data_IF_787352239839
#
_entry.id   IF_787352239839
#
_cell.length_a   1.000
_cell.length_b   1.000
_cell.length_c   1.000
_cell.angle_alpha   90.00
_cell.angle_beta   90.00
_cell.angle_gamma   90.00
#
_symmetry.space_group_name_H-M   'P 1'
#
loop_
_entity.id
_entity.type
_entity.pdbx_description
1 polymer ?
#
# COMPACT_ATOMS: atom_id res chain seq x y z
N UNK A 1 -17.37 3.96 17.41
CA UNK A 1 -16.70 3.89 16.78
C UNK A 1 -16.71 4.97 15.54
N UNK A 2 -16.03 5.45 15.12
CA UNK A 2 -15.87 6.86 14.13
C UNK A 2 -16.19 6.46 12.55
N UNK A 3 -17.24 7.37 11.77
CA UNK A 3 -17.41 6.58 10.70
C UNK A 3 -15.81 7.22 9.87
N UNK A 4 -15.20 5.92 9.42
CA UNK A 4 -14.26 6.29 8.57
C UNK A 4 -14.48 6.56 7.60
N UNK A 5 -13.83 8.03 7.05
CA UNK A 5 -14.21 9.01 6.24
C UNK A 5 -13.77 7.91 5.08
N UNK A 6 -14.87 8.69 3.56
CA UNK A 6 -15.15 7.88 2.49
C UNK A 6 -13.39 8.66 1.86
N UNK A 7 -12.30 7.45 0.78
CA UNK A 7 -11.07 7.64 0.61
C UNK A 7 -10.83 8.70 -0.41
N UNK A 8 -12.02 9.45 -0.67
CA UNK A 8 -12.00 10.73 -1.43
C UNK A 8 -13.15 11.92 -1.53
N UNK A 9 -13.33 12.99 -1.23
CA UNK A 9 -14.11 13.92 -1.64
C UNK A 9 -15.50 13.29 -2.32
N UNK A 10 -16.72 13.98 -1.37
CA UNK A 10 -18.19 14.13 -2.42
C UNK A 10 -17.86 14.31 -3.72
N UNK A 11 -17.03 15.93 -3.74
CA UNK A 11 -17.01 16.58 -5.02
C UNK A 11 -16.01 15.61 -6.18
N UNK A 12 -15.20 15.02 -5.55
CA UNK A 12 -14.32 13.82 -6.91
C UNK A 12 -15.31 13.08 -7.10
N UNK A 13 -15.63 12.13 -6.51
CA UNK A 13 -16.60 11.05 -6.66
C UNK A 13 -17.51 11.63 -7.32
N UNK A 14 -18.85 12.36 -7.24
CA UNK A 14 -19.71 12.85 -8.45
C UNK A 14 -19.00 13.45 -9.53
N UNK A 15 -17.99 13.89 -9.55
CA UNK A 15 -17.69 14.25 -10.88
C UNK A 15 -16.91 13.66 -11.67
N UNK A 16 -16.37 12.23 -10.91
CA UNK A 16 -16.46 11.36 -11.96
C UNK A 16 -16.98 10.10 -12.23
N UNK A 17 -18.21 9.78 -11.66
CA UNK A 17 -19.07 8.81 -11.55
C UNK A 17 -20.80 9.39 -11.68
N UNK A 18 -20.62 10.89 -11.58
CA UNK A 18 -22.00 10.97 -11.48
C UNK A 18 -23.02 10.94 -10.36
N UNK A 19 -22.43 10.32 -9.17
CA UNK A 19 -23.16 10.13 -8.16
C UNK A 19 -22.21 10.52 -6.70
N UNK A 20 -22.46 11.25 -5.67
CA UNK A 20 -22.23 10.94 -4.43
C UNK A 20 -21.85 9.95 -3.80
N UNK A 21 -21.20 9.92 -2.79
CA UNK A 21 -20.92 8.63 -1.71
C UNK A 21 -22.29 8.42 -1.49
N UNK A 22 -23.01 8.71 -0.88
CA UNK A 22 -24.54 8.35 -0.42
C UNK A 22 -25.51 7.90 -1.18
N UNK A 23 -24.90 8.20 -2.39
CA UNK A 23 -26.02 8.23 -3.39
C UNK A 23 -25.40 6.97 -3.91
N UNK A 24 -24.17 6.61 -3.77
CA UNK A 24 -24.07 5.16 -4.23
C UNK A 24 -24.18 4.14 -2.93
N UNK A 25 -23.79 4.67 -1.71
CA UNK A 25 -24.17 3.63 -0.92
C UNK A 25 -25.45 2.86 -0.55
N UNK A 26 -26.75 3.33 -1.24
CA UNK A 26 -28.08 3.59 -1.27
C UNK A 26 -28.30 2.40 -2.49
N UNK A 27 -27.50 2.94 -3.36
CA UNK A 27 -27.47 1.70 -4.59
C UNK A 27 -26.96 0.85 -4.17
N UNK A 28 -26.25 0.41 -4.10
CA UNK A 28 -25.53 -0.83 -3.17
C UNK A 28 -25.73 -1.54 -2.30
N UNK A 29 -26.64 -0.47 -1.07
CA UNK A 29 -27.50 -1.61 -0.08
C UNK A 29 -28.94 -1.83 -0.84
N UNK A 30 -29.21 -1.47 -2.04
CA UNK A 30 -30.64 -1.94 -2.82
C UNK A 30 -30.14 -3.25 -3.30
N UNK A 31 -28.60 -3.46 -3.97
CA UNK A 31 -28.61 -4.32 -5.07
C UNK A 31 -28.09 -5.73 -4.02
N UNK A 32 -28.06 -5.12 -2.34
CA UNK A 32 -27.54 -6.30 -1.41
C UNK A 32 -26.36 -6.72 -1.15
N UNK A 33 -25.19 -5.43 -1.72
CA UNK A 33 -24.34 -5.56 -1.94
C UNK A 33 -23.25 -6.29 -0.32
N UNK A 34 -23.63 -5.69 0.45
CA UNK A 34 -23.41 -6.18 2.08
C UNK A 34 -23.06 -7.79 2.11
N UNK A 35 -23.54 -8.97 1.07
CA UNK A 35 -23.51 -10.06 0.85
C UNK A 35 -22.40 -10.46 0.02
N UNK A 36 -22.24 -9.36 -1.17
CA UNK A 36 -21.34 -9.56 -2.06
C UNK A 36 -19.68 -9.48 -1.81
N UNK A 37 -19.13 -10.47 -2.45
CA UNK A 37 -17.62 -10.36 -1.93
C UNK A 37 -17.14 -8.70 -2.77
N UNK A 38 -16.05 -8.68 -2.43
CA UNK A 38 -15.50 -7.16 -3.20
C UNK A 38 -15.37 -6.84 -4.77
N UNK A 39 -15.08 -8.09 -5.41
CA UNK A 39 -14.78 -8.26 -6.31
C UNK A 39 -16.39 -7.98 -7.96
N UNK A 40 -17.15 -8.93 -6.56
CA UNK A 40 -18.80 -8.96 -7.15
C UNK A 40 -19.73 -7.17 -6.67
N UNK A 41 -19.31 -6.85 -5.58
CA UNK A 41 -19.54 -5.24 -5.71
C UNK A 41 -18.83 -4.57 -7.06
N UNK A 42 -17.54 -4.36 -7.24
CA UNK A 42 -16.88 -3.85 -8.41
C UNK A 42 -18.07 -4.12 -9.55
N UNK A 43 -17.87 -5.45 -10.01
CA UNK A 43 -18.47 -5.89 -11.01
C UNK A 43 -19.91 -5.14 -11.11
N UNK A 44 -20.53 -5.25 -10.20
CA UNK A 44 -21.66 -4.65 -9.94
C UNK A 44 -21.77 -3.49 -10.46
N UNK A 45 -20.93 -2.68 -9.88
CA UNK A 45 -20.44 -0.76 -10.35
C UNK A 45 -20.31 -0.77 -11.89
N UNK A 46 -19.44 -1.73 -12.30
CA UNK A 46 -18.91 -1.37 -13.19
C UNK A 46 -19.68 -1.45 -14.77
N UNK A 47 -20.30 -2.81 -14.49
CA UNK A 47 -21.36 -3.26 -15.56
C UNK A 47 -22.70 -2.92 -15.44
N UNK A 48 -23.21 -2.67 -14.65
CA UNK A 48 -24.91 -2.06 -14.74
C UNK A 48 -24.72 -0.78 -14.30
N UNK A 49 -23.66 -0.28 -13.33
CA UNK A 49 -23.72 1.44 -13.42
C UNK A 49 -23.18 2.03 -14.01
N UNK A 50 -21.72 1.58 -15.03
CA UNK A 50 -21.02 1.88 -15.81
C UNK A 50 -20.17 2.55 -15.32
N UNK A 51 -19.74 2.41 -13.79
CA UNK A 51 -19.06 3.30 -13.29
C UNK A 51 -17.23 2.71 -13.75
N UNK A 52 -16.93 4.04 -14.17
CA UNK A 52 -15.35 3.61 -14.70
C UNK A 52 -14.64 3.04 -13.72
N UNK A 53 -13.75 1.80 -14.64
CA UNK A 53 -13.20 0.37 -13.44
C UNK A 53 -12.17 1.15 -12.70
N UNK A 54 -11.47 1.96 -12.45
CA UNK A 54 -11.02 2.33 -11.05
C UNK A 54 -11.62 2.85 -10.18
N UNK A 55 -12.53 3.51 -10.30
CA UNK A 55 -14.03 4.20 -9.87
C UNK A 55 -14.66 2.95 -8.86
N UNK A 56 -14.98 2.31 -9.86
CA UNK A 56 -15.71 0.74 -9.50
C UNK A 56 -14.81 0.44 -7.88
N UNK A 57 -13.87 0.12 -8.20
CA UNK A 57 -13.19 -0.27 -7.26
C UNK A 57 -12.79 0.70 -5.91
N UNK A 58 -12.35 2.38 -5.88
CA UNK A 58 -12.89 2.76 -5.14
C UNK A 58 -13.86 3.17 -4.40
N UNK A 59 -15.09 3.14 -4.63
CA UNK A 59 -15.97 2.77 -4.54
C UNK A 59 -16.87 1.87 -3.91
N UNK A 60 -16.00 0.50 -4.02
CA UNK A 60 -16.25 -0.64 -3.34
C UNK A 60 -15.58 -0.69 -2.08
N UNK A 61 -14.32 -0.27 -2.02
CA UNK A 61 -14.00 0.15 -1.11
C UNK A 61 -14.55 0.87 0.02
N UNK A 62 -14.89 2.23 -0.55
CA UNK A 62 -15.52 3.24 0.27
C UNK A 62 -17.04 2.21 0.74
N UNK A 63 -18.30 1.85 0.30
CA UNK A 63 -18.81 0.89 0.60
C UNK A 63 -18.57 0.17 1.71
N UNK A 64 -17.50 -0.56 1.66
CA UNK A 64 -17.38 -1.68 2.44
C UNK A 64 -16.75 -1.66 3.74
N UNK A 65 -16.15 -0.18 3.69
CA UNK A 65 -15.57 0.50 5.11
C UNK A 65 -16.93 1.37 5.72
N UNK A 66 -17.65 1.61 4.76
CA UNK A 66 -18.87 2.65 5.91
C UNK A 66 -19.67 2.03 6.09
N UNK A 67 -19.76 0.43 5.58
CA UNK A 67 -20.86 -0.76 6.21
C UNK A 67 -19.70 -1.56 7.43
N UNK A 68 -18.81 -1.12 7.40
CA UNK A 68 -17.85 -1.74 8.53
C UNK A 68 -17.59 -3.28 7.86
N UNK A 69 -17.42 -3.80 6.86
CA UNK A 69 -17.19 -4.62 6.00
C UNK A 69 -15.57 -5.14 5.87
N UNK A 70 -14.99 -3.89 5.92
CA UNK A 70 -13.62 -3.64 5.73
C UNK A 70 -12.99 -2.97 6.98
N UNK A 71 -12.11 -2.97 7.43
CA UNK A 71 -11.16 -1.90 8.06
C UNK A 71 -10.11 -1.27 7.21
N UNK A 72 -9.65 0.11 7.84
CA UNK A 72 -8.84 0.99 7.46
C UNK A 72 -7.66 0.54 7.07
N UNK A 73 -6.94 0.25 6.04
CA UNK A 73 -5.40 -0.69 5.82
C UNK A 73 -5.58 -2.13 5.76
N UNK A 74 -7.49 -2.49 5.54
CA UNK A 74 -7.25 -4.07 5.13
C UNK A 74 -7.69 -3.92 3.61
N UNK A 75 -6.89 -5.14 2.81
CA UNK A 75 -7.06 -5.49 1.74
C UNK A 75 -8.23 -6.39 1.30
N UNK A 76 -8.56 -6.62 0.21
CA UNK A 76 -9.89 -7.34 -0.12
C UNK A 76 -9.95 -8.75 0.37
N UNK A 77 -8.76 -9.51 0.35
CA UNK A 77 -8.36 -10.53 1.13
C UNK A 77 -8.19 -10.86 2.43
N UNK A 78 -8.68 -9.68 3.39
CA UNK A 78 -8.42 -9.75 4.72
C UNK A 78 -6.98 -9.14 5.67
N UNK A 79 -6.07 -9.42 4.42
CA UNK A 79 -4.76 -9.21 4.97
C UNK A 79 -3.91 -7.28 5.09
N UNK A 80 -3.43 -7.58 5.80
CA UNK A 80 -2.83 -5.80 6.09
C UNK A 80 -1.17 -5.77 5.14
N UNK A 81 -1.03 -4.49 4.97
CA UNK A 81 0.24 -4.31 4.13
C UNK A 81 0.22 -2.62 4.99
N UNK A 82 1.41 -2.66 4.88
CA UNK A 82 1.99 -1.01 4.82
C UNK A 82 2.69 -1.08 4.40
N UNK A 83 3.27 0.14 2.75
CA UNK A 83 3.74 0.65 2.25
C UNK A 83 4.43 2.22 2.49
N UNK A 84 5.76 1.94 1.83
CA UNK A 84 6.55 3.51 2.47
C UNK A 84 7.53 3.15 0.83
N UNK A 85 7.97 4.71 0.28
CA UNK A 85 8.62 4.64 -0.63
C UNK A 85 9.88 5.95 -0.57
N UNK A 86 10.71 5.85 -0.77
CA UNK A 86 12.10 6.97 -0.84
C UNK A 86 12.94 7.17 -2.29
N UNK A 87 12.62 8.64 -2.72
CA UNK A 87 13.57 8.97 -3.74
C UNK A 87 14.48 9.48 -2.88
N UNK A 88 15.86 9.07 -4.04
CA UNK A 88 17.20 9.49 -3.81
C UNK A 88 18.08 9.82 -4.75
N UNK A 89 19.29 11.09 -4.24
CA UNK A 89 19.51 11.29 -5.63
C UNK A 89 21.13 10.79 -5.43
N UNK A 90 21.10 9.21 -5.87
CA UNK A 90 21.83 8.41 -5.67
C UNK A 90 21.75 7.23 -7.07
N UNK A 91 22.61 6.53 -7.63
CA UNK A 91 22.57 5.85 -8.66
C UNK A 91 21.43 4.61 -8.12
N UNK A 92 20.99 3.63 -8.87
CA UNK A 92 20.14 2.55 -8.18
C UNK A 92 21.06 1.36 -7.76
N UNK A 93 22.34 1.35 -8.61
CA UNK A 93 23.48 -0.02 -7.53
C UNK A 93 23.85 0.46 -6.32
N UNK A 94 23.88 2.08 -6.35
CA UNK A 94 24.61 1.92 -4.74
C UNK A 94 23.22 2.29 -3.76
N UNK A 95 21.98 2.44 -4.00
CA UNK A 95 21.00 1.65 -3.38
C UNK A 95 20.70 0.68 -3.14
N UNK A 96 20.64 -0.29 -4.17
CA UNK A 96 20.88 -1.53 -4.11
C UNK A 96 21.53 -2.36 -3.14
N UNK A 97 23.25 -1.66 -3.30
CA UNK A 97 24.44 -2.29 -2.83
C UNK A 97 23.97 -1.63 -1.01
N UNK A 98 23.58 -0.46 -0.97
CA UNK A 98 23.07 -0.72 0.92
C UNK A 98 22.06 -1.45 1.51
N UNK A 99 21.21 -2.13 0.83
CA UNK A 99 20.23 -3.27 1.18
C UNK A 99 21.03 -4.26 1.28
N UNK A 100 21.77 -4.61 0.36
CA UNK A 100 22.50 -5.84 0.51
C UNK A 100 23.95 -6.80 1.08
N UNK A 101 24.68 -5.26 0.91
CA UNK A 101 25.84 -5.54 1.37
C UNK A 101 25.35 -5.48 2.92
N UNK A 102 25.84 -5.93 3.74
CA UNK A 102 25.97 -6.48 5.04
C UNK A 102 26.44 -5.42 5.98
N UNK A 103 27.79 -4.69 5.45
CA UNK A 103 27.94 -3.72 6.41
C UNK A 103 27.38 -2.40 6.20
N UNK A 104 27.19 -1.88 5.06
CA UNK A 104 26.21 -0.79 4.30
C UNK A 104 24.49 -1.26 4.93
N UNK A 105 23.98 -2.28 5.45
CA UNK A 105 23.27 -2.15 5.82
C UNK A 105 22.78 -2.18 7.38
N UNK A 106 23.66 -2.54 8.02
CA UNK A 106 23.55 -2.41 9.21
C UNK A 106 23.92 -0.67 9.96
N UNK A 107 24.04 -0.26 8.97
CA UNK A 107 24.49 1.77 9.30
C UNK A 107 23.30 2.11 9.06
N UNK A 108 21.96 1.57 8.93
CA UNK A 108 21.08 2.50 8.77
C UNK A 108 19.79 1.45 9.18
N UNK A 109 19.43 -0.12 9.00
CA UNK A 109 18.50 -0.43 9.26
C UNK A 109 19.17 -1.72 10.66
N UNK A 110 18.24 -1.42 11.94
CA UNK A 110 18.84 -2.08 12.93
C UNK A 110 18.60 -3.82 13.28
N UNK A 111 17.24 -3.84 12.75
CA UNK A 111 16.49 -5.71 12.44
C UNK A 111 16.79 -6.41 11.57
N UNK A 112 17.62 -7.48 12.19
CA UNK A 112 18.61 -8.61 11.52
C UNK A 112 16.87 -8.93 10.02
N UNK A 113 17.19 -9.66 9.06
CA UNK A 113 16.04 -10.19 7.97
C UNK A 113 16.79 -11.28 7.40
N UNK A 114 16.21 -12.05 6.55
CA UNK A 114 16.43 -13.07 5.59
C UNK A 114 16.20 -12.55 4.68
N UNK A 115 16.92 -12.60 3.53
CA UNK A 115 16.41 -12.33 2.04
C UNK A 115 16.35 -13.69 1.19
N UNK A 116 14.93 -14.01 0.92
CA UNK A 116 14.28 -15.27 0.28
C UNK A 116 14.35 -15.05 -1.36
N UNK A 117 14.83 -14.18 -1.85
CA UNK A 117 14.96 -13.73 -3.34
C UNK A 117 15.41 -12.73 -3.50
N UNK A 118 16.31 -12.31 -4.85
CA UNK A 118 17.39 -10.89 -5.32
C UNK A 118 17.18 -11.09 -6.36
N UNK A 119 16.63 -9.89 -7.17
CA UNK A 119 16.65 -9.89 -8.23
C UNK A 119 18.10 -8.09 -8.55
N UNK A 120 18.91 -8.24 -8.78
CA UNK A 120 20.21 -7.18 -8.79
C UNK A 120 19.52 -6.44 -9.48
N UNK A 121 19.98 -4.82 -8.76
CA UNK A 121 19.08 -3.53 -9.07
C UNK A 121 17.74 -3.71 -9.34
N UNK A 122 17.03 -4.44 -8.98
CA UNK A 122 15.04 -4.54 -9.48
C UNK A 122 14.29 -4.52 -8.22
N UNK A 123 14.60 -5.80 -7.41
CA UNK A 123 13.84 -6.05 -6.37
C UNK A 123 14.97 -7.20 -5.08
N UNK A 124 13.94 -7.07 -3.57
CA UNK A 124 14.25 -7.86 -2.64
C UNK A 124 12.97 -8.30 -2.41
N UNK A 125 12.94 -9.89 -2.10
CA UNK A 125 11.86 -10.32 -0.82
C UNK A 125 12.67 -10.95 0.32
N UNK A 126 11.75 -10.13 1.50
CA UNK A 126 12.73 -10.44 2.38
C UNK A 126 11.34 -10.94 3.32
N UNK A 127 11.78 -11.99 4.43
CA UNK A 127 11.02 -12.49 5.32
C UNK A 127 11.84 -11.57 6.95
N UNK A 128 10.64 -10.93 7.06
CA UNK A 128 11.00 -10.00 8.38
C UNK A 128 10.62 -10.64 10.06
N UNK A 129 11.58 -10.71 11.09
CA UNK A 129 11.81 -11.20 12.05
C UNK A 129 10.61 -11.75 12.59
N UNK A 130 9.20 -11.21 12.40
CA UNK A 130 7.78 -12.04 13.31
C UNK A 130 7.44 -12.78 12.12
N UNK A 131 8.16 -13.32 11.17
CA UNK A 131 7.72 -13.81 9.79
C UNK A 131 6.74 -13.21 9.17
N UNK A 132 6.62 -12.19 9.30
CA UNK A 132 6.08 -11.12 7.72
C UNK A 132 6.88 -11.20 6.67
N UNK A 133 6.08 -10.45 5.71
CA UNK A 133 7.02 -10.01 4.60
C UNK A 133 7.57 -8.80 4.09
N UNK A 134 8.17 -8.56 3.38
CA UNK A 134 8.42 -7.48 2.94
C UNK A 134 9.55 -7.20 1.36
N UNK A 135 8.35 -6.95 0.49
CA UNK A 135 8.52 -7.01 -1.01
C UNK A 135 9.44 -5.73 -1.09
N UNK A 136 10.67 -5.45 -1.41
CA UNK A 136 11.35 -4.51 -1.70
C UNK A 136 11.45 -3.75 -3.37
N UNK A 137 11.28 -3.04 -4.19
CA UNK A 137 11.13 -2.25 -5.15
C UNK A 137 12.31 -1.15 -5.33
N UNK A 138 13.43 -1.44 -6.65
CA UNK A 138 14.32 -0.66 -6.88
C UNK A 138 13.77 0.09 -8.57
N UNK A 139 13.80 1.56 -8.36
CA UNK A 139 13.38 2.09 -9.42
C UNK A 139 14.76 3.41 -10.15
N UNK A 140 14.87 3.26 -11.17
CA UNK A 140 15.72 3.75 -12.04
C UNK A 140 14.88 5.27 -12.49
N UNK A 141 15.04 6.62 -11.47
CA UNK A 141 14.11 8.08 -12.15
C UNK A 141 15.53 9.03 -12.95
N UNK A 142 16.25 7.95 -12.81
CA UNK A 142 17.59 8.86 -13.50
C UNK A 142 18.88 8.41 -13.70
N UNK A 143 20.24 9.15 -14.02
CA UNK A 143 21.66 8.51 -13.83
C UNK A 143 22.03 8.65 -12.51
N UNK A 144 21.82 9.12 -11.69
CA UNK A 144 22.19 10.23 -10.65
C UNK A 144 20.69 9.92 -9.49
N UNK A 145 19.56 9.64 -9.64
CA UNK A 145 18.69 9.36 -9.13
C UNK A 145 18.02 8.30 -9.16
N UNK A 146 17.68 7.54 -7.88
CA UNK A 146 16.49 6.38 -7.64
C UNK A 146 15.58 6.46 -6.94
N UNK A 147 14.51 5.68 -6.62
CA UNK A 147 13.39 4.98 -6.49
C UNK A 147 13.81 3.98 -5.27
N UNK A 148 13.65 4.03 -3.95
CA UNK A 148 12.88 2.43 -3.49
C UNK A 148 11.38 3.01 -2.62
N UNK A 149 10.87 1.34 -3.44
CA UNK A 149 9.57 1.44 -2.70
C UNK A 149 9.44 -0.06 -2.07
N UNK A 150 8.61 0.24 -1.06
CA UNK A 150 8.68 -1.55 -0.66
C UNK A 150 7.40 -1.45 0.06
N UNK A 151 6.76 -2.98 0.37
CA UNK A 151 5.36 -3.65 0.56
C UNK A 151 5.94 -4.21 1.87
N UNK A 152 5.51 -3.89 2.59
CA UNK A 152 5.60 -5.11 4.05
C UNK A 152 4.18 -5.63 4.73
N UNK A 153 3.92 -6.83 4.07
CA UNK A 153 3.02 -7.73 4.00
C UNK A 153 2.40 -8.84 4.93
N UNK A 154 1.25 -9.59 5.51
CA UNK A 154 1.01 -10.12 6.07
C UNK A 154 1.27 -9.99 7.67
N UNK A 155 0.41 -8.56 7.41
CA UNK A 155 0.50 -7.96 9.12
C UNK A 155 -0.59 -8.46 9.42
N UNK A 156 -0.82 -7.96 11.11
CA UNK A 156 -1.76 -8.85 11.69
C UNK A 156 -3.14 -7.96 11.75
N UNK A 157 -2.61 -7.05 11.86
CA UNK A 157 -3.91 -5.78 12.40
C UNK A 157 -3.54 -4.44 11.67
N UNK A 158 -4.69 -3.37 11.80
CA UNK A 158 -4.23 -1.80 11.78
C UNK A 158 -3.19 -1.22 12.40
N UNK A 159 -3.16 -1.63 13.61
CA UNK A 159 -2.08 -1.22 14.53
C UNK A 159 -0.80 -1.41 14.18
N UNK A 160 -0.10 -2.70 13.28
CA UNK A 160 0.72 -3.36 13.21
C UNK A 160 0.95 -2.46 11.55
N UNK A 161 0.04 -2.07 11.10
CA UNK A 161 0.30 -1.57 9.85
C UNK A 161 0.85 -0.02 9.84
N UNK A 162 0.42 0.82 11.60
CA UNK A 162 0.66 2.20 11.81
C UNK A 162 2.23 1.93 12.21
N UNK A 163 2.82 0.93 12.85
CA UNK A 163 3.80 0.69 13.52
C UNK A 163 4.91 0.83 12.52
N UNK A 164 4.56 -0.14 11.45
CA UNK A 164 5.47 -0.71 10.53
C UNK A 164 5.55 0.82 9.31
N UNK A 165 4.61 1.40 9.11
CA UNK A 165 4.84 2.79 8.69
C UNK A 165 5.53 3.57 9.12
N UNK A 166 5.75 4.02 10.57
CA UNK A 166 6.46 4.98 11.47
C UNK A 166 8.01 3.90 11.53
N UNK A 167 7.88 3.12 11.69
CA UNK A 167 9.40 1.94 11.51
C UNK A 167 10.22 2.62 10.27
N UNK A 168 9.53 2.25 8.52
CA UNK A 168 10.04 2.65 7.65
C UNK A 168 9.97 3.46 7.42
N UNK A 169 9.43 4.52 7.64
CA UNK A 169 9.85 6.07 7.36
C UNK A 169 10.88 6.20 7.95
N UNK A 170 11.22 6.08 9.40
CA UNK A 170 12.63 6.49 10.11
C UNK A 170 13.42 5.56 9.30
N UNK A 171 13.61 4.18 9.21
CA UNK A 171 14.48 3.62 8.79
C UNK A 171 14.60 4.04 7.11
N UNK A 172 13.89 4.38 6.16
CA UNK A 172 14.57 5.12 5.07
C UNK A 172 14.93 6.33 4.95
N UNK A 173 14.85 7.59 6.50
CA UNK A 173 15.37 8.61 6.47
C UNK A 173 17.21 8.29 7.18
N UNK A 174 17.37 7.27 7.57
CA UNK A 174 18.75 7.05 7.67
C UNK A 174 19.24 6.62 6.87
N UNK A 175 18.42 5.91 5.52
CA UNK A 175 19.05 5.20 4.54
C UNK A 175 19.73 6.62 3.52
N UNK A 176 18.66 7.78 3.70
CA UNK A 176 18.96 8.87 3.42
C UNK A 176 20.00 9.50 3.20
N UNK A 177 20.00 9.78 4.87
CA UNK A 177 21.47 10.88 5.23
C UNK A 177 22.79 10.09 5.23
N UNK A 178 22.36 8.46 5.40
CA UNK A 178 23.70 7.64 4.98
C UNK A 178 24.16 7.60 3.46
N UNK A 179 23.96 7.66 2.44
CA UNK A 179 23.79 7.67 0.87
C UNK A 179 23.70 9.22 0.77
N UNK A 180 22.96 9.79 0.69
CA UNK A 180 23.30 11.48 0.79
C UNK A 180 24.38 12.36 1.40
N UNK A 181 23.71 12.34 2.35
CA UNK A 181 25.54 12.87 3.01
C UNK A 181 26.63 12.06 3.30
#
# INVERSE_FOLDING_TARGET
MSPTSPPMSDKAVKAATGKTWSQWFQALDKAGAKKMPHRDIALHLHNIHKCPGWWSQMVAVGYERERGLRETHQKCDGSYAASASRTLHVPVGKLYKAWTDAKALRRWLRDPFEVRKATSSKSLRITWPDGSHVDVYFWIKGPSKSQVSLDHRKLKDARAVAKQKAYWSRALDRLEERLVG
#
